data_IF_496320459398
#
_entry.id   IF_496320459398
#
_cell.length_a   1.000
_cell.length_b   1.000
_cell.length_c   1.000
_cell.angle_alpha   90.00
_cell.angle_beta   90.00
_cell.angle_gamma   90.00
#
_symmetry.space_group_name_H-M   'P 1'
#
loop_
_entity.id
_entity.type
_entity.pdbx_description
1 polymer ?
#
# COMPACT_ATOMS: atom_id res chain seq x y z
N UNK A 1 4.93 18.58 4.40
CA UNK A 1 4.10 17.80 5.28
C UNK A 1 2.98 17.43 4.67
N UNK A 2 2.46 16.23 4.59
CA UNK A 2 1.40 15.88 3.77
C UNK A 2 0.04 16.48 4.64
N UNK A 3 -0.89 16.29 4.03
CA UNK A 3 -2.39 17.25 5.08
C UNK A 3 -2.95 15.81 5.51
N UNK A 4 -2.34 14.42 5.84
CA UNK A 4 -2.47 13.65 6.56
C UNK A 4 -2.57 13.09 7.27
N UNK A 5 -2.72 13.89 8.58
CA UNK A 5 -2.29 13.69 9.98
C UNK A 5 -3.23 12.77 10.85
N UNK A 6 -4.45 12.42 10.29
CA UNK A 6 -4.98 11.24 10.66
C UNK A 6 -6.12 10.10 9.76
N UNK A 7 -5.45 10.27 8.17
CA UNK A 7 -5.45 8.90 7.85
C UNK A 7 -5.71 7.53 8.39
N UNK A 8 -7.04 6.46 8.20
CA UNK A 8 -6.82 5.01 8.50
C UNK A 8 -6.05 4.35 7.09
N UNK A 9 -5.83 3.45 7.60
CA UNK A 9 -5.49 2.74 6.41
C UNK A 9 -6.37 1.80 6.33
N UNK A 10 -6.64 1.87 4.61
CA UNK A 10 -7.91 1.11 4.37
C UNK A 10 -7.85 -0.61 4.52
N UNK A 11 -6.94 -1.15 5.13
CA UNK A 11 -5.88 -2.92 4.95
C UNK A 11 -6.34 -3.24 6.47
N UNK A 12 -5.46 -2.55 7.25
CA UNK A 12 -5.53 -2.89 8.35
C UNK A 12 -6.63 -1.89 9.44
N UNK A 13 -7.41 -0.66 8.79
CA UNK A 13 -7.96 0.23 9.94
C UNK A 13 -7.24 0.92 11.12
N UNK A 14 -5.77 0.86 11.08
CA UNK A 14 -4.77 1.63 11.74
C UNK A 14 -4.74 2.61 11.26
N UNK A 15 -3.78 3.65 12.13
CA UNK A 15 -3.88 5.07 11.70
C UNK A 15 -2.25 5.40 10.56
N UNK A 16 -2.14 5.80 9.71
CA UNK A 16 -1.10 5.56 8.62
C UNK A 16 0.02 6.70 9.59
N UNK A 17 1.16 6.20 9.78
CA UNK A 17 2.02 6.25 10.62
C UNK A 17 3.57 6.84 9.27
N UNK A 18 4.55 7.04 9.62
CA UNK A 18 5.46 7.66 8.75
C UNK A 18 6.07 6.35 8.30
N UNK A 19 6.60 6.71 6.61
CA UNK A 19 7.56 5.25 6.20
C UNK A 19 8.61 5.21 7.05
N UNK A 20 9.27 4.20 6.48
CA UNK A 20 10.43 3.40 7.14
C UNK A 20 11.50 4.77 7.38
N UNK A 21 11.73 5.69 5.90
CA UNK A 21 12.29 6.50 6.43
C UNK A 21 12.28 8.21 7.11
N UNK A 22 11.41 7.86 7.76
CA UNK A 22 10.52 8.70 8.16
C UNK A 22 10.53 10.49 7.58
N UNK A 23 10.17 10.32 6.16
CA UNK A 23 10.39 11.34 5.18
C UNK A 23 8.55 11.60 4.54
N UNK A 24 7.88 10.47 4.85
CA UNK A 24 6.70 10.33 4.11
C UNK A 24 5.73 9.87 5.04
N UNK A 25 4.75 10.77 5.09
CA UNK A 25 3.50 10.34 6.17
C UNK A 25 2.17 10.43 5.29
N UNK A 26 2.14 10.06 3.96
CA UNK A 26 0.74 10.38 3.28
C UNK A 26 0.50 8.74 3.10
N UNK A 27 1.07 7.98 3.48
CA UNK A 27 0.58 5.93 3.34
C UNK A 27 1.13 5.96 1.82
N UNK A 28 0.94 4.33 1.86
CA UNK A 28 0.55 4.24 0.07
C UNK A 28 -0.71 4.24 -0.43
N UNK A 29 -0.38 3.62 -2.09
CA UNK A 29 -1.66 3.27 -3.02
C UNK A 29 -2.06 1.67 -2.45
N UNK A 30 -3.27 1.41 -1.79
CA UNK A 30 -3.57 0.39 -1.53
C UNK A 30 -4.26 -0.32 -2.65
N UNK A 31 -4.33 -0.33 -3.94
CA UNK A 31 -4.17 -1.00 -4.72
C UNK A 31 -3.08 -1.86 -5.51
N UNK A 32 -3.76 -3.19 -5.47
CA UNK A 32 -4.46 -3.85 -6.05
C UNK A 32 -5.65 -4.39 -5.17
N UNK A 33 -5.33 -4.41 -3.64
CA UNK A 33 -5.80 -4.97 -2.26
C UNK A 33 -6.95 -4.70 -2.02
N UNK A 34 -7.20 -2.63 -1.95
CA UNK A 34 -8.14 -2.30 -1.51
C UNK A 34 -8.15 -0.70 -2.37
N UNK A 35 -9.47 -0.55 -2.37
CA UNK A 35 -9.37 0.92 -2.45
C UNK A 35 -8.86 2.28 -1.48
N UNK A 36 -7.89 3.20 -2.15
CA UNK A 36 -7.85 4.01 -0.93
C UNK A 36 -6.02 3.84 -0.44
N UNK A 37 -5.75 4.26 1.03
CA UNK A 37 -4.63 4.35 1.21
C UNK A 37 -3.87 3.52 2.21
N UNK A 38 -3.04 2.87 2.58
CA UNK A 38 -2.55 1.69 3.63
C UNK A 38 -1.26 2.72 4.13
N UNK A 39 -1.09 1.64 5.44
CA UNK A 39 0.41 2.01 5.91
C UNK A 39 1.36 1.31 5.21
N UNK A 40 2.69 1.81 5.63
CA UNK A 40 3.73 0.94 4.87
C UNK A 40 3.94 -0.56 5.31
N UNK A 41 3.63 -1.34 6.63
CA UNK A 41 3.58 -2.50 6.72
C UNK A 41 2.18 -3.52 6.04
N UNK A 42 1.61 -2.63 6.01
CA UNK A 42 0.24 -3.25 4.51
C UNK A 42 0.63 -3.35 3.19
N UNK A 43 1.46 -2.22 2.97
CA UNK A 43 1.82 -1.82 1.96
C UNK A 43 2.92 -3.40 1.35
N UNK A 44 4.33 -3.44 2.71
CA UNK A 44 5.07 -4.64 2.52
C UNK A 44 4.29 -6.17 2.24
N UNK A 45 3.41 -6.47 2.94
CA UNK A 45 2.71 -7.41 3.80
C UNK A 45 1.75 -8.26 2.60
N UNK A 46 1.28 -6.76 1.86
CA UNK A 46 -0.25 -7.18 1.41
C UNK A 46 0.07 -6.52 -0.05
N UNK A 47 0.35 -5.17 -0.75
CA UNK A 47 0.17 -4.62 -1.03
C UNK A 47 1.13 -5.02 -2.50
N UNK A 48 2.33 -5.33 -1.91
CA UNK A 48 3.44 -5.26 -3.00
C UNK A 48 3.45 -6.54 -3.39
N UNK A 49 3.30 -7.93 -2.87
CA UNK A 49 2.94 -9.21 -2.88
C UNK A 49 1.80 -9.25 -4.02
N UNK A 50 0.64 -8.98 -3.81
CA UNK A 50 -0.52 -8.58 -4.86
C UNK A 50 0.00 -7.97 -6.26
N UNK A 51 0.41 -7.12 -6.11
CA UNK A 51 0.97 -6.54 -7.05
C UNK A 51 1.94 -7.34 -8.05
N UNK A 52 3.06 -7.93 -7.47
CA UNK A 52 3.86 -8.69 -7.94
C UNK A 52 3.52 -10.08 -8.95
N UNK A 53 1.96 -10.51 -8.03
CA UNK A 53 1.14 -11.58 -8.55
C UNK A 53 0.47 -11.23 -10.00
N UNK A 54 -0.14 -9.94 -10.02
CA UNK A 54 -0.80 -9.39 -11.07
C UNK A 54 0.21 -9.46 -12.60
N UNK A 55 1.62 -9.11 -12.07
CA UNK A 55 2.78 -8.97 -13.31
C UNK A 55 3.21 -10.16 -13.39
N UNK A 56 3.40 -11.44 -12.57
CA UNK A 56 3.57 -12.71 -12.72
C UNK A 56 2.68 -13.26 -13.53
N UNK A 57 0.93 -13.29 -13.28
CA UNK A 57 -0.07 -13.95 -14.23
C UNK A 57 0.00 -13.19 -15.51
N UNK A 58 0.47 -12.01 -15.64
CA UNK A 58 -0.02 -11.06 -16.69
C UNK A 58 1.33 -11.68 -17.80
N UNK A 59 2.50 -11.71 -17.11
CA UNK A 59 3.16 -12.41 -18.14
C UNK A 59 3.43 -13.65 -18.47
N UNK A 60 2.43 -14.65 -17.35
CA UNK A 60 1.91 -16.03 -17.93
C UNK A 60 0.87 -16.14 -18.65
N UNK A 61 0.16 -14.73 -18.98
CA UNK A 61 -1.51 -15.09 -20.01
C UNK A 61 -0.90 -14.86 -21.40
N UNK A 62 0.34 -14.12 -21.84
CA UNK A 62 1.34 -13.41 -23.24
C UNK A 62 1.81 -14.87 -24.03
N UNK A 63 1.74 -16.45 -23.40
CA UNK A 63 2.11 -17.36 -23.90
C UNK A 63 1.13 -18.27 -24.02
#
# INVERSE_FOLDING_TARGET
MSKVKDQMCVICLEIIGVDRNGIWDGGHNALPVAKGRCCEDCNVTAVIPARMRALVDELGRKN
#
